data_IF_000033083007
#
_entry.id   IF_000033083007
#
_cell.length_a   1.000
_cell.length_b   1.000
_cell.length_c   1.000
_cell.angle_alpha   90.00
_cell.angle_beta   90.00
_cell.angle_gamma   90.00
#
_symmetry.space_group_name_H-M   'P 1'
#
loop_
_entity.id
_entity.type
_entity.pdbx_description
1 polymer ?
#
# COMPACT_ATOMS: atom_id res chain seq x y z
N UNK A 1 -21.37 5.99 -8.29
CA UNK A 1 -19.99 6.10 -7.15
C UNK A 1 -20.37 7.39 -6.03
N UNK A 2 -21.27 8.88 -6.66
CA UNK A 2 -21.52 9.59 -5.55
C UNK A 2 -22.24 8.83 -4.39
N UNK A 3 -22.99 7.58 -4.08
CA UNK A 3 -24.17 7.69 -2.92
C UNK A 3 -22.93 6.68 -1.68
N UNK A 4 -21.80 6.61 -2.14
CA UNK A 4 -21.31 5.49 -0.82
C UNK A 4 -19.55 6.79 -0.46
N UNK A 5 -20.08 8.13 -0.96
CA UNK A 5 -18.77 8.98 -0.20
C UNK A 5 -19.11 10.38 -0.01
N UNK A 6 -18.49 10.63 1.27
CA UNK A 6 -19.15 12.10 1.69
C UNK A 6 -19.17 13.20 0.63
N UNK A 7 -20.10 14.15 0.46
CA UNK A 7 -19.90 15.17 -0.70
C UNK A 7 -19.14 15.91 -0.62
N UNK A 8 -18.68 16.28 0.63
CA UNK A 8 -16.86 16.46 0.40
C UNK A 8 -15.86 16.02 -0.47
N UNK A 9 -16.35 14.82 -0.68
CA UNK A 9 -15.09 13.94 -1.52
C UNK A 9 -15.65 13.38 -2.76
N UNK A 10 -16.62 14.17 -3.29
CA UNK A 10 -17.12 13.51 -4.35
C UNK A 10 -16.09 14.29 -5.57
N UNK A 11 -15.48 15.39 -5.43
CA UNK A 11 -14.89 16.15 -6.50
C UNK A 11 -13.11 15.65 -6.29
N UNK A 12 -12.99 14.55 -5.30
CA UNK A 12 -11.60 14.13 -5.27
C UNK A 12 -11.66 12.92 -6.38
N UNK A 13 -10.16 12.64 -6.68
CA UNK A 13 -9.28 11.81 -7.68
C UNK A 13 -9.21 10.33 -6.33
N UNK A 14 -9.99 9.38 -7.02
CA UNK A 14 -10.14 8.21 -6.01
C UNK A 14 -8.83 7.67 -6.16
N UNK A 15 -8.26 7.21 -7.67
CA UNK A 15 -7.60 6.60 -8.17
C UNK A 15 -7.14 7.32 -9.00
N UNK A 16 -6.10 7.30 -9.03
CA UNK A 16 -5.36 7.35 -10.73
C UNK A 16 -4.23 6.89 -11.33
N UNK A 17 -3.65 6.51 -12.37
CA UNK A 17 -2.57 5.41 -12.79
C UNK A 17 -1.91 6.44 -14.06
N UNK A 18 -0.46 6.54 -14.02
CA UNK A 18 0.87 7.04 -14.50
C UNK A 18 1.72 5.88 -15.12
N UNK A 19 1.96 5.80 -16.30
CA UNK A 19 3.05 4.78 -15.80
C UNK A 19 3.96 4.54 -17.84
N UNK A 20 5.04 4.73 -17.26
CA UNK A 20 6.06 5.04 -18.42
C UNK A 20 7.09 4.20 -18.10
N UNK A 21 7.14 3.00 -19.20
CA UNK A 21 8.26 2.11 -19.30
C UNK A 21 8.17 0.87 -17.81
N UNK A 22 8.95 0.50 -17.08
CA UNK A 22 9.48 0.41 -16.24
C UNK A 22 9.10 0.82 -14.42
N UNK A 23 8.51 2.72 -15.01
CA UNK A 23 7.85 3.22 -13.98
C UNK A 23 6.11 3.05 -13.88
N UNK A 24 5.52 3.12 -12.50
CA UNK A 24 4.23 2.75 -12.35
C UNK A 24 4.10 3.71 -11.37
N UNK A 25 3.01 5.15 -11.21
CA UNK A 25 2.65 5.83 -9.94
C UNK A 25 1.04 5.74 -10.26
N UNK A 26 0.82 5.37 -8.66
CA UNK A 26 -0.74 5.84 -8.63
C UNK A 26 -0.91 6.88 -7.67
N UNK A 27 -1.48 7.48 -8.13
CA UNK A 27 -2.27 8.84 -7.14
C UNK A 27 -3.73 8.80 -6.75
N UNK A 28 -3.75 9.20 -5.26
CA UNK A 28 -4.88 9.86 -5.01
C UNK A 28 -4.84 10.54 -4.00
N UNK A 29 -6.09 11.88 -4.74
CA UNK A 29 -6.24 12.65 -3.22
C UNK A 29 -6.27 11.98 -2.01
N UNK A 30 -5.86 12.65 -0.85
CA UNK A 30 -6.54 12.83 0.50
C UNK A 30 -7.51 12.76 0.80
N UNK A 31 -7.78 10.79 1.10
CA UNK A 31 -8.89 10.61 1.52
C UNK A 31 -9.55 10.10 3.23
N UNK A 32 -8.31 9.93 3.47
CA UNK A 32 -8.55 9.75 4.88
C UNK A 32 -9.21 10.56 6.29
N UNK A 33 -10.64 10.45 6.75
CA UNK A 33 -11.30 11.56 7.46
C UNK A 33 -10.78 12.05 8.93
N UNK A 34 -9.61 11.17 9.62
CA UNK A 34 -8.97 11.86 10.51
C UNK A 34 -7.52 11.78 10.57
N UNK A 35 -6.92 11.55 9.45
CA UNK A 35 -5.19 11.74 9.65
C UNK A 35 -5.28 13.25 8.57
N UNK A 36 -3.74 13.77 9.34
CA UNK A 36 -3.50 14.62 8.22
C UNK A 36 -2.19 13.98 7.26
N UNK A 37 -1.92 15.13 6.06
CA UNK A 37 -1.00 14.48 5.26
C UNK A 37 0.46 15.66 6.01
N UNK A 38 0.96 14.83 6.61
CA UNK A 38 2.65 14.88 6.82
C UNK A 38 3.73 14.56 6.08
N UNK A 39 4.99 14.29 6.43
CA UNK A 39 6.03 13.72 5.83
C UNK A 39 5.93 12.14 6.48
N UNK A 40 6.47 11.83 5.71
CA UNK A 40 6.18 9.90 6.04
C UNK A 40 4.66 9.29 5.30
N UNK A 41 3.77 9.95 5.19
CA UNK A 41 2.27 9.31 5.19
C UNK A 41 1.95 9.91 3.71
N UNK A 42 2.31 10.88 3.63
CA UNK A 42 1.91 11.06 1.86
C UNK A 42 2.24 10.36 0.53
N UNK A 43 2.89 9.80 0.88
CA UNK A 43 3.49 8.39 -0.15
C UNK A 43 3.07 6.75 -0.02
N UNK A 44 2.76 6.05 -0.41
CA UNK A 44 3.00 4.62 -0.58
C UNK A 44 3.39 4.07 -1.41
N UNK A 45 5.01 3.08 -0.77
CA UNK A 45 5.35 2.36 -1.99
C UNK A 45 4.85 0.52 -1.81
N UNK A 46 5.19 -0.10 -3.02
CA UNK A 46 4.91 -1.10 -3.24
C UNK A 46 6.06 -2.16 -3.49
N UNK A 47 6.33 -2.67 -3.33
CA UNK A 47 7.47 -3.48 -3.03
C UNK A 47 6.57 -5.13 -3.60
N UNK A 48 7.09 -5.14 -5.10
CA UNK A 48 6.48 -6.66 -6.08
C UNK A 48 7.65 -7.45 -6.15
N UNK A 49 6.75 -8.67 -5.94
CA UNK A 49 7.86 -10.08 -5.93
C UNK A 49 7.13 -11.10 -6.50
N UNK A 50 7.86 -12.28 -6.91
CA UNK A 50 7.43 -13.36 -7.62
C UNK A 50 7.22 -14.55 -6.51
N UNK A 51 7.84 -14.23 -5.32
CA UNK A 51 7.43 -15.29 -4.49
C UNK A 51 7.43 -14.77 -2.64
N UNK A 52 7.15 -15.55 -1.95
CA UNK A 52 7.42 -15.05 -0.40
C UNK A 52 8.95 -15.08 -0.19
N UNK A 53 9.53 -16.03 -0.46
CA UNK A 53 10.63 -16.07 -0.08
C UNK A 53 12.05 -14.46 -0.76
N UNK A 54 11.49 -14.32 -1.73
CA UNK A 54 12.05 -12.98 -1.97
C UNK A 54 11.46 -11.53 -1.58
N UNK A 55 10.05 -11.69 -1.12
CA UNK A 55 9.50 -10.47 -0.28
C UNK A 55 9.82 -10.49 1.18
N UNK A 56 9.78 -11.56 2.04
CA UNK A 56 9.83 -11.81 3.42
C UNK A 56 11.12 -10.76 3.97
N UNK A 57 12.70 -11.45 3.09
CA UNK A 57 13.70 -10.57 3.57
C UNK A 57 13.42 -9.03 3.72
N UNK A 58 13.07 -8.20 2.73
CA UNK A 58 12.35 -7.32 2.83
C UNK A 58 11.11 -6.75 3.99
N UNK A 59 10.30 -7.44 4.21
CA UNK A 59 9.27 -7.08 5.00
C UNK A 59 9.42 -7.39 6.23
N UNK A 60 10.36 -8.41 6.43
CA UNK A 60 11.20 -8.15 8.40
C UNK A 60 11.71 -7.25 8.68
N UNK A 61 12.56 -6.60 7.32
CA UNK A 61 13.09 -5.57 7.73
C UNK A 61 13.02 -4.18 8.12
N UNK A 62 12.06 -3.86 7.46
CA UNK A 62 10.71 -2.98 7.64
C UNK A 62 10.07 -3.20 8.67
N UNK A 63 9.64 -3.93 8.91
CA UNK A 63 8.66 -4.51 10.35
C UNK A 63 9.00 -3.89 11.56
N UNK A 64 10.63 -3.68 11.53
CA UNK A 64 10.73 -3.26 13.01
C UNK A 64 10.59 -1.75 13.18
N UNK A 65 9.66 -1.69 14.45
CA UNK A 65 9.32 -0.53 14.79
C UNK A 65 8.17 -0.03 13.74
N UNK A 66 7.52 -0.83 13.08
CA UNK A 66 6.22 -0.59 12.35
C UNK A 66 5.42 -0.28 13.28
N UNK A 67 4.35 0.30 12.83
CA UNK A 67 2.78 0.27 13.57
C UNK A 67 2.23 -0.55 13.47
N UNK A 68 2.06 -1.45 14.88
CA UNK A 68 1.32 -2.56 14.97
C UNK A 68 -0.23 -2.47 15.09
N UNK A 69 -0.93 -1.38 14.84
CA UNK A 69 -2.33 -1.20 14.58
C UNK A 69 -2.39 -1.14 13.18
N UNK A 70 -1.38 -0.76 12.06
CA UNK A 70 -1.41 -0.89 10.50
C UNK A 70 -0.61 -1.92 9.73
N UNK A 71 -0.20 -2.92 11.05
CA UNK A 71 1.21 -4.05 9.88
C UNK A 71 -0.60 -5.40 9.59
N UNK A 72 -0.08 -5.85 8.63
CA UNK A 72 -0.89 -6.72 8.03
C UNK A 72 0.27 -8.18 7.90
N UNK A 73 0.58 -9.07 8.19
CA UNK A 73 1.42 -10.05 8.12
C UNK A 73 1.50 -10.23 6.43
N UNK A 74 2.81 -10.74 6.10
CA UNK A 74 3.40 -11.08 4.69
C UNK A 74 2.31 -12.70 4.93
N UNK A 75 1.86 -13.05 4.02
CA UNK A 75 1.21 -14.25 3.62
C UNK A 75 0.48 -14.31 2.43
N UNK A 76 0.18 -15.44 2.14
CA UNK A 76 -0.59 -16.20 0.81
C UNK A 76 -2.39 -15.28 0.34
N UNK A 77 -3.03 -15.34 0.25
CA UNK A 77 -3.94 -14.67 0.03
C UNK A 77 -4.37 -15.36 -1.76
N UNK A 78 -5.98 -15.47 -1.54
CA UNK A 78 -6.59 -15.95 -3.05
C UNK A 78 -6.05 -15.05 -4.52
N UNK A 79 -5.64 -14.09 -3.95
CA UNK A 79 -4.79 -13.02 -5.34
C UNK A 79 -3.58 -13.63 -5.26
N UNK A 80 -2.96 -13.74 -4.55
CA UNK A 80 -1.72 -14.08 -4.61
C UNK A 80 -0.87 -13.87 -2.91
N UNK A 81 0.30 -13.06 -3.53
CA UNK A 81 1.04 -12.86 -1.78
C UNK A 81 0.70 -11.26 -1.51
N UNK A 82 -0.22 -11.16 -0.09
CA UNK A 82 0.00 -9.88 0.24
C UNK A 82 0.55 -9.80 1.63
N UNK A 83 0.89 -8.09 1.94
CA UNK A 83 0.98 -7.49 3.38
C UNK A 83 1.49 -6.25 3.17
N UNK A 84 1.04 -5.56 5.01
CA UNK A 84 1.29 -4.11 4.27
C UNK A 84 1.90 -3.33 5.90
N UNK A 85 2.40 -2.47 5.99
CA UNK A 85 2.65 -1.72 6.97
C UNK A 85 2.93 -0.42 7.32
N UNK A 86 2.91 0.48 8.53
CA UNK A 86 3.40 1.52 7.98
C UNK A 86 4.99 1.81 8.79
N UNK A 87 5.86 1.88 8.78
CA UNK A 87 7.24 1.93 9.22
C UNK A 87 7.53 2.94 10.07
N UNK A 88 8.61 2.60 10.39
CA UNK A 88 8.96 3.33 11.83
C UNK A 88 9.16 5.57 11.54
N UNK A 89 8.96 5.27 10.35
CA UNK A 89 9.47 6.66 9.98
C UNK A 89 8.01 7.24 8.98
N UNK A 90 7.28 6.27 8.98
CA UNK A 90 5.46 6.66 9.01
C UNK A 90 5.12 6.34 7.42
N UNK A 91 5.95 5.77 6.83
CA UNK A 91 5.97 5.65 5.02
C UNK A 91 4.98 4.27 5.07
N UNK A 92 4.35 4.11 4.55
CA UNK A 92 3.07 3.12 4.35
C UNK A 92 3.72 2.58 3.01
N UNK A 93 3.80 0.58 3.58
CA UNK A 93 4.05 -0.45 2.22
C UNK A 93 3.45 -1.40 2.17
N UNK A 94 3.70 -1.95 0.95
CA UNK A 94 2.55 -2.50 0.38
C UNK A 94 3.28 -3.78 -0.13
N UNK A 95 3.38 -5.11 0.48
CA UNK A 95 4.23 -5.93 -0.46
C UNK A 95 3.22 -6.73 -1.30
N UNK A 96 3.09 -6.97 -2.51
CA UNK A 96 2.22 -7.90 -3.12
C UNK A 96 3.29 -8.91 -4.43
N UNK A 97 3.14 -10.33 -4.44
CA UNK A 97 3.59 -11.11 -5.46
C UNK A 97 2.53 -12.20 -6.20
N UNK A 98 2.96 -12.60 -7.03
CA UNK A 98 1.96 -13.13 -7.99
C UNK A 98 0.89 -14.01 -7.45
N UNK A 99 -0.45 -14.32 -7.84
CA UNK A 99 -1.13 -15.64 -7.18
C UNK A 99 -0.17 -16.99 -7.85
N UNK A 100 -0.22 -18.02 -6.78
CA UNK A 100 0.65 -19.42 -7.41
C UNK A 100 -0.54 -19.60 -8.11
N UNK A 101 0.00 -19.42 -9.85
CA UNK A 101 -0.64 -20.11 -10.74
C UNK A 101 -0.35 -22.03 -10.40
N UNK A 102 -1.61 -22.43 -10.52
CA UNK A 102 -2.58 -24.14 -10.13
C UNK A 102 -1.44 -24.60 -11.19
#
# INVERSE_FOLDING_TARGET
>A
MHTHHPPEQHHKITYALLRSGTVEFSATDWLHPGRRPIQGNTAALYVTGTGLDELRPVFQKLREGADPANLTELCPMPFGIYGRMIDRFGVEWFFRGAALSD
#
